data_IF_148721084010
#
_entry.id   IF_148721084010
#
_cell.length_a   1.000
_cell.length_b   1.000
_cell.length_c   1.000
_cell.angle_alpha   90.00
_cell.angle_beta   90.00
_cell.angle_gamma   90.00
#
_symmetry.space_group_name_H-M   'P 1'
#
loop_
_entity.id
_entity.type
_entity.pdbx_description
1 polymer ?
#
# COMPACT_ATOMS: atom_id res chain seq x y z
N UNK A 1 -14.39 10.24 11.53
CA UNK A 1 -13.00 10.61 12.34
C UNK A 1 -13.40 10.40 13.55
N UNK A 2 -12.72 10.04 14.81
CA UNK A 2 -13.25 9.63 15.84
C UNK A 2 -11.73 10.00 16.55
N UNK A 3 -11.61 9.90 18.03
CA UNK A 3 -10.84 9.51 19.44
C UNK A 3 -9.92 8.47 18.75
N UNK A 4 -10.91 7.30 18.68
CA UNK A 4 -10.32 5.87 18.01
C UNK A 4 -9.80 5.77 16.85
N UNK A 5 -10.20 6.49 16.16
CA UNK A 5 -9.07 6.46 15.01
C UNK A 5 -7.34 7.11 15.24
N UNK A 6 -8.23 8.60 16.02
CA UNK A 6 -6.51 9.23 16.61
C UNK A 6 -5.50 8.08 17.15
N UNK A 7 -5.98 7.62 17.97
CA UNK A 7 -5.09 6.31 18.70
C UNK A 7 -4.63 5.76 18.06
N UNK A 8 -5.29 5.26 17.58
CA UNK A 8 -5.50 3.76 16.45
C UNK A 8 -3.69 4.16 15.33
N UNK A 9 -4.21 5.56 14.70
CA UNK A 9 -2.79 6.23 13.88
C UNK A 9 -1.82 6.37 14.88
N UNK A 10 -1.50 6.76 16.16
CA UNK A 10 -0.01 6.78 16.92
C UNK A 10 0.43 5.30 16.77
N UNK A 11 -0.55 4.39 17.49
CA UNK A 11 0.20 3.34 17.61
C UNK A 11 0.70 2.50 16.25
N UNK A 12 -0.07 2.57 15.13
CA UNK A 12 0.26 2.50 13.86
C UNK A 12 2.19 3.17 13.25
N UNK A 13 1.79 4.79 13.76
CA UNK A 13 3.25 5.43 13.73
C UNK A 13 4.48 4.81 14.57
N UNK A 14 4.12 4.26 15.58
CA UNK A 14 5.12 3.27 16.52
C UNK A 14 5.46 2.37 16.40
N UNK A 15 4.99 1.91 14.85
CA UNK A 15 5.31 0.98 14.57
C UNK A 15 6.44 1.14 13.46
N UNK A 16 7.17 2.42 12.95
CA UNK A 16 7.89 2.87 11.72
C UNK A 16 7.91 2.46 10.69
N UNK A 17 6.52 1.71 10.30
CA UNK A 17 6.64 1.24 8.83
C UNK A 17 7.09 2.71 7.72
N UNK A 18 7.46 2.05 6.98
CA UNK A 18 7.46 2.97 5.53
C UNK A 18 6.33 4.13 4.71
N UNK A 19 6.52 5.21 4.15
CA UNK A 19 5.70 5.85 3.97
C UNK A 19 4.60 5.00 3.44
N UNK A 20 5.30 4.69 1.91
CA UNK A 20 4.63 4.16 1.00
C UNK A 20 3.69 2.76 1.46
N UNK A 21 4.38 2.10 2.62
CA UNK A 21 3.42 0.83 3.25
C UNK A 21 2.73 1.39 3.62
N UNK A 22 2.63 2.40 4.35
CA UNK A 22 1.26 3.21 4.99
C UNK A 22 0.61 3.55 3.93
N UNK A 23 0.54 4.12 3.15
CA UNK A 23 -0.29 4.64 1.87
C UNK A 23 -0.84 2.94 1.35
N UNK A 24 -0.17 2.17 0.88
CA UNK A 24 -0.74 0.71 0.70
C UNK A 24 -1.47 0.23 1.50
N UNK A 25 -1.44 0.07 2.60
CA UNK A 25 -2.42 -0.15 3.92
C UNK A 25 -3.94 0.46 3.81
N UNK A 26 -3.04 1.69 3.95
CA UNK A 26 -4.51 2.65 3.55
C UNK A 26 -5.65 2.32 2.08
N UNK A 27 -4.86 2.27 1.64
CA UNK A 27 -6.05 1.52 -0.24
C UNK A 27 -6.35 0.44 -0.13
N UNK A 28 -5.44 -0.65 0.72
CA UNK A 28 -6.32 -1.93 0.81
C UNK A 28 -7.56 -1.62 1.97
N UNK A 29 -7.23 -0.91 2.83
CA UNK A 29 -8.62 -0.93 3.63
C UNK A 29 -9.70 0.09 3.12
N UNK A 30 -9.16 1.18 1.90
CA UNK A 30 -10.25 2.14 1.33
C UNK A 30 -11.65 1.47 0.78
N UNK A 31 -12.70 2.04 0.81
CA UNK A 31 -14.09 2.08 0.10
C UNK A 31 -13.84 2.48 -0.89
N UNK A 32 -14.26 2.78 -2.13
CA UNK A 32 -14.28 3.01 -3.50
C UNK A 32 -13.82 4.83 -3.54
N UNK A 33 -14.69 5.40 -3.06
CA UNK A 33 -14.59 6.51 -2.81
C UNK A 33 -12.64 7.00 -1.97
N UNK A 34 -12.93 6.56 -0.98
CA UNK A 34 -11.36 6.88 -0.55
C UNK A 34 -10.03 6.11 -1.29
N UNK A 35 -10.67 5.03 -1.96
CA UNK A 35 -9.32 4.67 -2.87
C UNK A 35 -9.07 5.98 -4.04
N UNK A 36 -10.31 5.89 -4.39
CA UNK A 36 -10.02 6.79 -5.30
C UNK A 36 -9.24 7.93 -5.16
N UNK A 37 -9.89 9.15 -4.09
CA UNK A 37 -8.81 9.82 -3.75
C UNK A 37 -7.56 9.36 -3.61
N UNK A 38 -7.26 8.51 -2.88
CA UNK A 38 -5.57 7.77 -2.43
C UNK A 38 -5.11 7.71 -3.91
N UNK A 39 -5.83 7.18 -4.80
CA UNK A 39 -5.02 7.07 -6.13
C UNK A 39 -4.92 8.64 -6.73
N UNK A 40 -5.63 9.47 -6.85
CA UNK A 40 -5.65 11.01 -7.62
C UNK A 40 -4.29 11.47 -6.74
N UNK A 41 -4.38 11.29 -5.23
CA UNK A 41 -3.19 11.96 -4.64
C UNK A 41 -1.94 10.91 -4.86
N UNK A 42 -1.72 10.13 -5.03
CA UNK A 42 -0.53 8.81 -4.97
C UNK A 42 -0.36 8.49 -6.10
N UNK A 43 -0.48 8.84 -7.35
CA UNK A 43 -1.19 7.17 -8.42
C UNK A 43 0.33 6.75 -8.59
N UNK A 44 1.33 6.74 -8.44
CA UNK A 44 2.39 6.35 -8.80
C UNK A 44 2.40 5.26 -7.62
N UNK A 45 1.96 4.77 -6.22
CA UNK A 45 1.87 4.22 -5.01
C UNK A 45 0.91 3.33 -5.75
N UNK A 46 -0.22 3.75 -6.14
CA UNK A 46 -1.50 2.85 -6.50
C UNK A 46 -1.15 2.17 -7.72
N UNK A 47 -0.45 2.73 -9.04
CA UNK A 47 0.00 1.61 -9.58
C UNK A 47 1.06 0.70 -9.38
N UNK A 48 2.00 0.57 -8.66
CA UNK A 48 2.63 -0.30 -8.05
C UNK A 48 2.43 -1.34 -7.17
N UNK A 49 1.31 -0.51 -6.45
CA UNK A 49 0.62 -1.55 -5.38
C UNK A 49 -0.21 -2.40 -6.33
N UNK A 50 -1.25 -2.35 -7.34
CA UNK A 50 -1.64 -3.02 -8.78
C UNK A 50 -1.27 -4.03 -9.12
N UNK A 51 0.14 -3.31 -9.50
CA UNK A 51 1.30 -4.39 -10.55
C UNK A 51 1.48 -5.62 -9.71
N UNK A 52 2.08 -5.07 -7.75
CA UNK A 52 2.29 -6.21 -7.49
C UNK A 52 1.36 -7.15 -6.80
N UNK A 53 0.45 -6.09 -6.56
CA UNK A 53 -0.86 -7.44 -6.38
C UNK A 53 -1.55 -8.37 -7.39
N UNK A 54 -1.33 -8.04 -8.56
CA UNK A 54 -1.74 -8.94 -9.88
C UNK A 54 -0.24 -10.01 -9.70
N UNK A 55 0.82 -9.51 -9.70
CA UNK A 55 1.99 -10.56 -10.00
C UNK A 55 2.25 -11.93 -8.73
N UNK A 56 3.05 -12.45 -9.12
CA UNK A 56 3.32 -13.75 -8.19
C UNK A 56 4.08 -13.49 -7.07
N UNK A 57 3.43 -13.48 -6.05
CA UNK A 57 4.18 -13.36 -4.58
C UNK A 57 4.58 -12.29 -4.44
N UNK A 58 3.82 -11.21 -5.09
CA UNK A 58 4.27 -9.54 -5.08
C UNK A 58 5.07 -9.12 -5.71
N UNK A 59 6.09 -9.95 -6.45
CA UNK A 59 7.16 -10.09 -7.58
C UNK A 59 7.25 -9.60 -8.54
N UNK A 60 7.67 -8.17 -8.73
CA UNK A 60 7.80 -7.80 -10.43
C UNK A 60 8.93 -8.96 -11.01
N UNK A 61 8.62 -8.39 -12.58
CA UNK A 61 9.38 -9.61 -13.62
C UNK A 61 10.78 -8.93 -12.92
N UNK A 62 11.39 -8.23 -12.49
CA UNK A 62 12.73 -7.52 -12.62
C UNK A 62 13.47 -7.96 -11.32
N UNK A 63 12.40 -8.55 -10.24
CA UNK A 63 12.75 -8.90 -8.98
C UNK A 63 12.45 -10.22 -8.54
N UNK A 64 12.00 -11.38 -9.92
CA UNK A 64 12.21 -12.66 -9.86
C UNK A 64 13.54 -13.03 -9.92
N UNK A 65 13.48 -14.25 -9.41
CA UNK A 65 14.50 -14.51 -9.02
C UNK A 65 15.25 -15.32 -10.16
N UNK A 66 16.08 -15.09 -11.36
CA UNK A 66 16.54 -15.41 -12.79
C UNK A 66 16.59 -17.14 -12.10
N UNK A 67 15.52 -17.84 -13.38
CA UNK A 67 15.67 -19.38 -13.21
C UNK A 67 16.97 -19.93 -13.48
N UNK A 68 17.61 -20.88 -13.05
CA UNK A 68 18.64 -21.29 -13.46
C UNK A 68 18.97 -21.74 -14.63
N UNK A 69 19.82 -21.69 -15.46
CA UNK A 69 20.04 -21.76 -16.79
C UNK A 69 20.16 -23.23 -16.94
#
# INVERSE_FOLDING_TARGET
MSHFDYQASKKIAMQDYPFCALIMAAMRQAGGLNYAKLRLAYPEIEAELRARYNAPGGLLDNERPVPDA
#
